data_IF_133882269491
#
_entry.id   IF_133882269491
#
_cell.length_a   1.000
_cell.length_b   1.000
_cell.length_c   1.000
_cell.angle_alpha   90.00
_cell.angle_beta   90.00
_cell.angle_gamma   90.00
#
_symmetry.space_group_name_H-M   'P 1'
#
loop_
_entity.id
_entity.type
_entity.pdbx_description
1 polymer ?
#
# COMPACT_ATOMS: atom_id res chain seq x y z
N UNK A 1 -15.70 -5.57 54.48
CA UNK A 1 -16.81 -7.12 54.92
C UNK A 1 -17.73 -6.75 54.66
N UNK A 2 -17.71 -8.30 53.57
CA UNK A 2 -18.70 -9.10 53.03
C UNK A 2 -17.88 -10.41 52.31
N UNK A 3 -17.78 -11.63 52.82
CA UNK A 3 -17.81 -12.76 52.14
C UNK A 3 -18.64 -13.53 51.04
N UNK A 4 -18.04 -13.60 50.17
CA UNK A 4 -18.96 -14.53 48.90
C UNK A 4 -18.38 -16.23 48.78
N UNK A 5 -19.37 -16.46 48.97
CA UNK A 5 -19.12 -18.17 49.36
C UNK A 5 -18.83 -18.81 47.80
N UNK A 6 -18.25 -19.90 47.73
CA UNK A 6 -18.16 -21.05 46.79
C UNK A 6 -19.49 -22.02 46.89
N UNK A 7 -19.72 -22.35 45.63
CA UNK A 7 -20.82 -22.94 45.53
C UNK A 7 -20.33 -24.35 44.55
N UNK A 8 -19.88 -25.21 44.67
CA UNK A 8 -19.44 -26.75 44.28
C UNK A 8 -20.26 -27.21 43.89
N UNK A 9 -21.21 -27.65 42.90
CA UNK A 9 -22.07 -28.75 42.29
C UNK A 9 -21.67 -30.14 42.05
N UNK A 10 -22.54 -31.30 42.64
CA UNK A 10 -21.30 -32.48 42.11
C UNK A 10 -21.84 -33.27 41.07
N UNK A 11 -20.73 -33.69 40.83
CA UNK A 11 -20.81 -35.00 39.49
C UNK A 11 -21.49 -36.24 39.42
N UNK A 12 -22.76 -35.97 39.10
CA UNK A 12 -23.86 -37.44 38.97
C UNK A 12 -23.41 -38.41 38.30
N UNK A 13 -22.66 -39.34 38.48
CA UNK A 13 -21.94 -40.71 37.44
C UNK A 13 -23.58 -41.29 36.99
N UNK A 14 -23.33 -41.65 35.76
CA UNK A 14 -24.58 -42.48 35.29
C UNK A 14 -23.99 -44.04 34.34
N UNK A 15 -24.97 -44.76 35.16
CA UNK A 15 -24.75 -46.16 35.32
C UNK A 15 -24.98 -47.46 34.23
N UNK A 16 -25.55 -46.77 33.40
CA UNK A 16 -26.20 -47.67 32.20
C UNK A 16 -25.31 -47.78 31.00
N UNK A 17 -23.83 -47.75 31.16
CA UNK A 17 -23.12 -48.22 30.23
C UNK A 17 -22.67 -49.54 29.60
N UNK A 18 -23.02 -50.31 30.47
CA UNK A 18 -22.38 -51.78 30.79
C UNK A 18 -23.30 -52.95 30.25
N UNK A 19 -24.74 -52.35 30.01
CA UNK A 19 -25.59 -53.12 29.42
C UNK A 19 -25.83 -53.59 27.93
N UNK A 20 -25.33 -52.40 27.22
CA UNK A 20 -25.54 -52.67 25.58
C UNK A 20 -24.15 -53.11 24.94
N UNK A 21 -23.13 -54.18 25.81
CA UNK A 21 -21.70 -54.43 24.92
C UNK A 21 -22.43 -56.32 24.62
N UNK A 22 -23.25 -56.58 25.31
CA UNK A 22 -23.47 -58.34 25.18
C UNK A 22 -24.39 -58.85 24.49
N UNK A 23 -24.82 -58.20 23.58
CA UNK A 23 -26.13 -58.69 22.48
C UNK A 23 -25.30 -58.72 21.09
N UNK A 24 -24.43 -58.79 20.54
CA UNK A 24 -24.14 -58.98 18.83
C UNK A 24 -22.96 -59.96 19.24
N UNK A 25 -23.42 -61.30 19.63
CA UNK A 25 -22.60 -62.31 18.91
C UNK A 25 -23.60 -63.54 18.96
N UNK A 26 -23.91 -63.68 17.69
CA UNK A 26 -24.80 -64.86 17.32
C UNK A 26 -25.47 -64.72 15.96
N UNK A 27 -25.05 -64.36 14.66
CA UNK A 27 -25.80 -65.29 13.49
C UNK A 27 -24.60 -64.78 12.45
N UNK A 28 -23.97 -65.97 12.17
CA UNK A 28 -23.32 -66.30 11.16
C UNK A 28 -24.70 -67.13 9.98
N UNK A 29 -24.35 -66.86 8.84
CA UNK A 29 -24.83 -67.68 7.65
C UNK A 29 -24.50 -66.95 6.14
N UNK A 30 -23.63 -67.48 5.49
CA UNK A 30 -23.25 -68.02 4.72
C UNK A 30 -23.18 -67.01 3.08
N UNK A 31 -22.07 -67.27 2.32
CA UNK A 31 -21.48 -66.15 1.56
C UNK A 31 -22.47 -66.27 0.19
N UNK A 32 -23.17 -65.37 -0.53
CA UNK A 32 -23.25 -65.41 -1.44
C UNK A 32 -22.15 -64.50 -2.34
N UNK A 33 -21.78 -65.10 -2.96
CA UNK A 33 -20.47 -64.80 -4.19
C UNK A 33 -21.06 -63.82 -5.19
N UNK A 34 -21.32 -62.32 -5.15
CA UNK A 34 -21.52 -61.74 -7.04
C UNK A 34 -20.07 -61.12 -7.50
N UNK A 35 -20.35 -60.90 -9.08
CA UNK A 35 -18.88 -61.01 -9.69
C UNK A 35 -18.93 -59.84 -9.12
N UNK A 36 -17.10 -59.51 -9.56
CA UNK A 36 -16.46 -57.83 -9.00
C UNK A 36 -16.55 -57.40 -10.12
N UNK A 37 -17.55 -56.55 -10.40
CA UNK A 37 -17.26 -55.23 -11.35
C UNK A 37 -16.12 -54.49 -11.30
N UNK A 38 -14.57 -54.95 -11.51
CA UNK A 38 -13.46 -53.62 -11.63
C UNK A 38 -14.34 -52.30 -11.53
N UNK A 39 -14.39 -51.74 -10.78
CA UNK A 39 -14.45 -49.78 -11.03
C UNK A 39 -13.39 -49.16 -11.53
N UNK A 40 -13.18 -48.51 -12.57
CA UNK A 40 -11.52 -47.89 -13.01
C UNK A 40 -11.15 -47.16 -12.06
N UNK A 41 -9.90 -47.24 -11.56
CA UNK A 41 -8.81 -47.10 -10.53
C UNK A 41 -8.73 -45.61 -11.12
N UNK A 42 -9.21 -44.65 -10.10
CA UNK A 42 -9.01 -43.37 -10.38
C UNK A 42 -7.45 -43.17 -10.27
N UNK A 43 -6.28 -42.55 -11.19
CA UNK A 43 -5.17 -42.46 -11.13
C UNK A 43 -5.20 -41.99 -9.63
N UNK A 44 -3.77 -42.11 -9.02
CA UNK A 44 -3.21 -41.51 -8.13
C UNK A 44 -2.89 -40.09 -8.53
N UNK A 45 -3.27 -39.05 -8.29
CA UNK A 45 -2.24 -37.87 -8.19
C UNK A 45 -1.18 -37.71 -7.96
N UNK A 46 -0.32 -38.17 -9.24
CA UNK A 46 0.95 -38.15 -8.08
C UNK A 46 1.53 -36.99 -7.92
N UNK A 47 1.71 -36.87 -6.36
CA UNK A 47 1.96 -35.26 -5.86
C UNK A 47 3.25 -35.16 -6.79
N UNK A 48 3.40 -34.35 -7.32
CA UNK A 48 4.37 -33.44 -7.74
C UNK A 48 5.20 -33.13 -6.75
N UNK A 49 5.91 -33.43 -6.61
CA UNK A 49 7.40 -32.98 -5.13
C UNK A 49 7.11 -31.62 -5.37
N UNK A 50 6.99 -31.18 -4.36
CA UNK A 50 6.66 -29.68 -4.17
C UNK A 50 8.80 -29.20 -4.20
N UNK A 51 9.04 -28.55 -5.53
CA UNK A 51 10.31 -27.69 -5.49
C UNK A 51 10.84 -27.74 -4.26
N UNK A 52 11.60 -28.10 -3.56
CA UNK A 52 11.87 -27.41 -2.01
C UNK A 52 12.74 -26.34 -2.13
N UNK A 53 12.28 -25.29 -1.76
CA UNK A 53 12.44 -23.86 -1.54
C UNK A 53 13.62 -23.74 -1.76
N UNK A 54 14.40 -23.03 -2.69
CA UNK A 54 16.17 -22.41 -2.26
C UNK A 54 16.13 -21.67 -0.98
N UNK A 55 16.04 -21.59 0.01
CA UNK A 55 16.08 -20.59 1.76
C UNK A 55 17.41 -20.17 1.29
N UNK A 56 17.80 -19.14 1.91
CA UNK A 56 18.63 -18.46 1.89
C UNK A 56 18.87 -18.88 4.02
N UNK A 57 20.68 -18.74 3.25
CA UNK A 57 21.17 -19.14 4.81
C UNK A 57 21.28 -17.82 5.55
N UNK A 58 21.72 -16.56 4.91
CA UNK A 58 21.42 -15.13 5.25
C UNK A 58 20.77 -14.67 3.80
N UNK A 59 20.05 -13.44 4.24
CA UNK A 59 19.14 -13.02 2.80
C UNK A 59 20.21 -11.19 3.15
N UNK A 60 20.48 -11.00 2.26
CA UNK A 60 21.23 -9.94 2.19
C UNK A 60 20.38 -8.87 1.69
N UNK A 61 19.99 -7.33 2.18
CA UNK A 61 19.41 -6.55 1.57
C UNK A 61 20.10 -5.16 1.54
N UNK A 62 20.58 -4.37 0.66
CA UNK A 62 21.03 -3.00 0.51
C UNK A 62 19.86 -2.05 0.19
N UNK A 63 20.28 -1.02 1.37
CA UNK A 63 19.19 -0.07 1.87
C UNK A 63 20.04 1.33 1.18
N UNK A 64 19.46 1.85 0.30
CA UNK A 64 20.26 3.07 -0.29
C UNK A 64 19.06 4.57 -0.12
N UNK A 65 20.05 5.49 0.95
CA UNK A 65 19.05 6.02 1.28
C UNK A 65 19.84 7.75 1.32
N UNK A 66 19.42 8.84 1.42
CA UNK A 66 20.11 10.07 1.44
C UNK A 66 20.42 10.74 2.33
N UNK A 67 21.22 10.45 3.46
CA UNK A 67 21.62 10.72 5.04
C UNK A 67 22.07 11.91 4.67
N UNK A 68 23.13 12.80 3.67
CA UNK A 68 23.27 13.64 3.42
C UNK A 68 25.10 13.53 4.74
N UNK A 69 25.82 12.74 5.02
CA UNK A 69 26.29 13.02 6.41
C UNK A 69 27.23 13.88 5.97
N UNK A 70 28.04 13.91 4.62
CA UNK A 70 28.74 14.54 4.25
C UNK A 70 28.50 16.44 4.52
N UNK A 71 27.10 16.50 4.67
CA UNK A 71 26.73 17.92 4.75
C UNK A 71 26.63 18.28 6.29
N UNK A 72 27.08 17.19 7.23
CA UNK A 72 26.82 17.39 8.49
C UNK A 72 28.20 17.30 9.41
N UNK A 73 28.60 17.92 10.00
CA UNK A 73 29.46 18.58 10.78
C UNK A 73 29.37 17.07 12.08
N UNK A 74 28.93 16.00 12.12
CA UNK A 74 29.05 15.31 13.37
C UNK A 74 28.88 15.88 15.16
N UNK A 75 30.44 16.31 15.46
CA UNK A 75 31.29 16.33 16.58
C UNK A 75 30.10 18.22 16.78
N UNK A 76 29.22 18.72 15.79
CA UNK A 76 28.98 20.38 16.19
C UNK A 76 27.58 20.21 15.69
N UNK A 77 26.82 19.20 15.18
CA UNK A 77 25.40 19.21 14.80
C UNK A 77 24.66 19.61 15.23
N UNK A 78 23.90 20.61 14.73
CA UNK A 78 22.99 21.05 15.43
C UNK A 78 21.40 20.62 14.94
N UNK A 79 20.21 20.84 15.36
CA UNK A 79 19.23 20.58 15.24
C UNK A 79 18.60 20.23 13.51
N UNK A 80 19.25 21.90 13.07
CA UNK A 80 18.46 22.09 11.84
C UNK A 80 19.99 21.05 10.54
N UNK A 81 20.95 20.48 11.31
CA UNK A 81 21.74 19.46 10.40
C UNK A 81 20.70 17.99 10.52
N UNK A 82 20.29 17.69 11.57
CA UNK A 82 19.75 16.51 11.51
C UNK A 82 18.54 16.76 11.05
N UNK A 83 17.86 17.43 10.72
CA UNK A 83 16.66 17.86 10.02
C UNK A 83 16.74 17.65 8.46
N UNK A 84 17.64 17.72 8.09
CA UNK A 84 17.85 17.99 6.64
C UNK A 84 17.91 16.61 5.90
N UNK A 85 18.62 15.30 6.95
CA UNK A 85 18.29 13.98 7.05
C UNK A 85 17.22 13.04 7.66
N UNK A 86 16.57 14.35 8.23
CA UNK A 86 15.32 13.50 9.15
C UNK A 86 14.46 12.45 8.51
N UNK A 87 13.70 13.08 6.96
CA UNK A 87 13.43 11.23 5.78
C UNK A 87 14.48 10.26 6.48
N UNK A 88 15.28 10.53 6.20
CA UNK A 88 16.18 9.12 5.70
C UNK A 88 16.40 8.39 6.90
N UNK A 89 16.79 9.00 7.87
CA UNK A 89 16.94 8.67 9.69
C UNK A 89 15.50 7.86 10.11
N UNK A 90 14.37 8.31 9.75
CA UNK A 90 13.22 8.22 10.50
C UNK A 90 12.53 6.93 8.89
N UNK A 91 12.84 6.78 8.06
CA UNK A 91 12.74 5.44 6.87
C UNK A 91 13.50 4.88 7.20
N UNK A 92 14.99 5.07 7.67
CA UNK A 92 16.01 3.21 7.98
C UNK A 92 15.16 2.88 9.39
N UNK A 93 15.22 3.81 10.22
CA UNK A 93 15.06 3.58 11.58
C UNK A 93 13.86 2.48 11.42
N UNK A 94 12.73 2.64 11.03
CA UNK A 94 11.62 1.99 10.29
C UNK A 94 11.85 1.01 9.64
N UNK A 95 12.85 1.10 8.70
CA UNK A 95 12.86 -0.10 7.53
C UNK A 95 13.98 -1.23 8.42
N UNK A 96 14.88 -1.01 9.41
CA UNK A 96 15.30 -1.78 10.03
C UNK A 96 14.41 -2.18 11.40
N UNK A 97 13.48 -2.07 11.61
CA UNK A 97 12.03 -2.76 12.62
C UNK A 97 11.77 -3.38 12.20
N UNK A 98 11.38 -3.24 11.25
CA UNK A 98 10.75 -4.19 10.01
C UNK A 98 11.70 -5.30 9.62
N UNK A 99 12.86 -4.97 8.72
CA UNK A 99 13.77 -6.33 9.17
C UNK A 99 14.25 -7.25 10.33
N UNK A 100 13.79 -6.00 11.34
CA UNK A 100 14.13 -7.48 12.69
C UNK A 100 12.84 -8.32 12.89
N UNK A 101 11.40 -7.50 13.17
CA UNK A 101 10.31 -8.17 13.18
C UNK A 101 10.12 -9.08 12.21
N UNK A 102 10.71 -9.28 10.88
CA UNK A 102 10.63 -10.66 9.89
C UNK A 102 11.20 -11.26 10.24
N UNK A 103 12.50 -11.01 10.42
CA UNK A 103 13.99 -11.65 11.13
C UNK A 103 13.34 -12.80 12.36
N UNK A 104 12.49 -12.38 13.45
CA UNK A 104 12.22 -12.70 14.38
C UNK A 104 10.99 -13.65 14.44
N UNK A 105 9.88 -13.35 13.20
CA UNK A 105 9.01 -14.06 13.14
C UNK A 105 8.82 -15.19 12.45
N UNK A 106 10.27 -15.04 10.95
CA UNK A 106 10.50 -16.36 10.57
C UNK A 106 11.43 -17.36 10.73
N UNK A 107 12.53 -16.60 11.70
CA UNK A 107 13.79 -17.16 12.12
C UNK A 107 14.92 -17.01 11.29
N UNK A 108 14.51 -16.03 10.15
CA UNK A 108 16.08 -15.82 9.27
C UNK A 108 16.97 -14.90 9.68
N UNK A 109 17.84 -15.24 9.07
CA UNK A 109 19.16 -14.50 9.43
C UNK A 109 18.65 -13.65 8.39
N UNK A 110 19.42 -12.26 8.47
CA UNK A 110 19.20 -10.98 7.82
C UNK A 110 20.74 -10.54 7.65
N UNK A 111 21.26 -9.79 6.45
CA UNK A 111 22.23 -8.82 6.69
C UNK A 111 22.16 -7.78 5.94
N UNK A 112 21.88 -6.57 6.54
CA UNK A 112 21.33 -4.82 6.21
C UNK A 112 22.20 -4.50 5.91
N UNK A 113 23.33 -4.14 4.71
CA UNK A 113 24.11 -2.89 4.00
C UNK A 113 23.40 -1.99 4.07
N UNK A 114 23.88 -0.80 4.65
CA UNK A 114 23.49 0.62 4.45
C UNK A 114 24.07 1.80 3.69
N UNK A 115 23.42 1.98 2.72
CA UNK A 115 24.64 3.30 1.81
C UNK A 115 24.19 4.84 2.04
N UNK A 116 24.50 5.96 2.29
CA UNK A 116 24.82 7.11 1.82
C UNK A 116 24.59 7.02 0.70
N UNK A 117 23.36 7.31 0.08
CA UNK A 117 23.34 7.83 -1.58
C UNK A 117 23.96 9.38 -1.68
N UNK A 118 23.77 10.47 -0.48
CA UNK A 118 23.78 12.04 -0.82
C UNK A 118 23.03 12.28 -1.57
N UNK A 119 22.65 11.56 -1.94
CA UNK A 119 21.30 12.52 -3.33
C UNK A 119 22.32 12.48 -4.55
N UNK A 120 22.93 11.81 -4.66
CA UNK A 120 24.32 12.01 -5.62
C UNK A 120 24.58 10.23 -6.73
N UNK A 121 24.42 10.55 -7.76
CA UNK A 121 24.80 9.55 -8.88
C UNK A 121 26.19 9.22 -9.22
N UNK A 122 26.95 9.98 -8.77
CA UNK A 122 28.38 9.78 -8.61
C UNK A 122 28.62 8.65 -7.48
N UNK A 123 28.20 9.19 -5.92
CA UNK A 123 28.01 8.45 -4.72
C UNK A 123 27.95 7.10 -5.22
N UNK A 124 26.29 6.88 -6.05
CA UNK A 124 25.60 5.73 -6.27
C UNK A 124 26.67 4.59 -6.81
N UNK A 125 27.19 5.41 -8.17
CA UNK A 125 28.32 4.75 -8.72
C UNK A 125 29.66 4.33 -8.13
N UNK A 126 29.89 5.22 -7.19
CA UNK A 126 31.46 4.82 -6.59
C UNK A 126 30.88 3.60 -5.24
N UNK A 127 29.44 3.35 -4.56
CA UNK A 127 29.08 2.00 -4.30
C UNK A 127 28.83 1.36 -5.25
N UNK A 128 28.69 1.28 -6.18
CA UNK A 128 28.59 0.31 -7.03
C UNK A 128 29.93 -0.80 -7.85
N UNK A 129 30.68 0.50 -7.87
CA UNK A 129 32.42 0.16 -8.33
C UNK A 129 33.29 -0.28 -7.03
N UNK A 130 32.76 -0.11 -6.07
CA UNK A 130 33.59 -0.70 -4.81
C UNK A 130 32.86 -1.86 -4.45
N UNK A 131 31.89 -2.32 -5.39
CA UNK A 131 31.38 -3.39 -4.37
C UNK A 131 30.35 -3.87 -3.68
N UNK A 132 29.59 -2.79 -3.11
CA UNK A 132 29.06 -2.80 -2.13
C UNK A 132 27.94 -3.47 -2.22
N UNK A 133 27.36 -3.66 -3.22
CA UNK A 133 26.07 -4.07 -3.84
C UNK A 133 26.47 -5.63 -4.49
N UNK A 134 27.44 -6.60 -4.28
CA UNK A 134 27.85 -7.63 -4.07
C UNK A 134 27.25 -8.53 -3.72
N UNK A 135 26.23 -9.73 -3.80
CA UNK A 135 25.66 -10.53 -3.18
C UNK A 135 24.82 -9.80 -2.82
N UNK A 136 23.78 -8.96 -3.11
CA UNK A 136 22.83 -8.35 -2.26
C UNK A 136 21.51 -9.16 -3.41
N UNK A 137 20.48 -9.48 -2.29
CA UNK A 137 19.73 -10.39 -2.99
C UNK A 137 18.10 -9.06 -3.25
N UNK A 138 18.35 -8.32 -2.41
CA UNK A 138 16.97 -7.14 -2.65
C UNK A 138 17.68 -5.73 -2.61
N UNK A 139 17.39 -4.87 -3.18
CA UNK A 139 18.04 -3.08 -3.10
C UNK A 139 16.82 -2.49 -2.75
N UNK A 140 16.89 -1.61 -1.86
CA UNK A 140 15.85 -0.84 -1.26
C UNK A 140 16.25 0.35 -1.65
N UNK A 141 15.37 1.49 -2.45
CA UNK A 141 16.00 2.58 -2.88
C UNK A 141 17.17 2.73 -4.34
N UNK A 142 17.40 3.86 -4.65
CA UNK A 142 17.37 5.13 -3.79
C UNK A 142 16.08 5.69 -4.41
N UNK A 143 15.96 6.45 -3.52
CA UNK A 143 14.44 6.81 -2.48
C UNK A 143 13.95 8.23 -3.67
N UNK A 144 14.59 8.69 -4.40
CA UNK A 144 14.51 9.69 -5.88
C UNK A 144 14.44 9.06 -7.07
N UNK A 145 14.15 9.65 -8.06
CA UNK A 145 13.72 9.22 -9.52
C UNK A 145 14.86 9.18 -9.97
N UNK A 146 16.08 10.43 -10.09
CA UNK A 146 17.11 10.28 -11.22
C UNK A 146 18.28 8.91 -10.41
N UNK A 147 18.22 8.51 -9.05
CA UNK A 147 19.01 7.70 -8.46
C UNK A 147 18.27 6.43 -8.80
N UNK A 148 17.10 6.12 -8.72
CA UNK A 148 16.51 5.33 -9.52
C UNK A 148 16.64 4.82 -10.97
N UNK A 149 16.46 5.85 -11.65
CA UNK A 149 17.12 5.72 -12.93
C UNK A 149 18.44 5.25 -13.44
N UNK A 150 19.13 5.74 -12.56
CA UNK A 150 20.52 5.45 -12.80
C UNK A 150 20.91 4.12 -12.46
N UNK A 151 20.45 3.63 -11.54
CA UNK A 151 20.64 2.18 -10.72
C UNK A 151 19.55 1.15 -11.54
N UNK A 152 18.88 1.41 -12.63
CA UNK A 152 17.92 0.59 -14.06
C UNK A 152 19.39 -0.35 -14.76
N UNK A 153 19.99 -0.12 -14.88
CA UNK A 153 21.07 -0.23 -15.92
C UNK A 153 21.88 -1.49 -14.58
N UNK A 154 22.15 -1.38 -13.70
CA UNK A 154 22.82 -2.09 -12.86
C UNK A 154 21.69 -3.43 -12.40
N UNK A 155 20.93 -2.95 -11.79
CA UNK A 155 19.43 -3.82 -11.43
C UNK A 155 18.88 -4.49 -13.03
N UNK A 156 18.76 -4.30 -13.94
CA UNK A 156 18.70 -5.29 -15.17
C UNK A 156 20.11 -6.23 -15.76
N UNK A 157 21.43 -5.73 -15.38
CA UNK A 157 22.11 -6.13 -16.09
C UNK A 157 23.11 -7.55 -15.15
N UNK A 158 22.15 -7.17 -13.61
CA UNK A 158 22.82 -7.84 -12.70
C UNK A 158 21.79 -8.96 -11.94
N UNK A 159 20.20 -8.92 -12.57
CA UNK A 159 19.44 -9.60 -12.43
C UNK A 159 18.48 -9.21 -10.76
N UNK A 160 18.74 -8.27 -10.19
CA UNK A 160 18.97 -7.85 -8.81
C UNK A 160 17.43 -6.89 -8.82
N UNK A 161 16.26 -7.26 -8.01
CA UNK A 161 15.37 -6.64 -7.72
C UNK A 161 15.52 -5.05 -6.87
N UNK A 162 15.23 -3.91 -7.50
CA UNK A 162 14.92 -2.61 -6.48
C UNK A 162 13.50 -1.99 -6.47
N UNK A 163 13.45 -1.58 -4.90
CA UNK A 163 12.52 -1.31 -4.60
C UNK A 163 12.51 0.25 -4.73
N UNK A 164 11.49 1.31 -5.04
CA UNK A 164 11.32 2.11 -5.35
C UNK A 164 10.36 2.66 -4.30
N UNK A 165 10.95 3.10 -3.09
CA UNK A 165 9.95 3.02 -1.41
C UNK A 165 9.13 4.48 -1.68
N UNK A 166 9.57 5.49 -1.96
CA UNK A 166 8.97 6.70 -1.81
C UNK A 166 8.59 7.63 -2.90
N UNK A 167 9.27 7.39 -4.16
CA UNK A 167 8.91 8.16 -5.62
C UNK A 167 7.31 7.72 -5.96
N UNK A 168 6.52 8.66 -6.27
CA UNK A 168 5.13 8.38 -7.30
C UNK A 168 5.17 8.11 -8.97
N UNK A 169 6.80 8.53 -8.87
CA UNK A 169 6.98 8.10 -10.54
C UNK A 169 6.61 7.03 -11.29
N UNK A 170 6.16 7.81 -12.85
CA UNK A 170 5.95 6.55 -13.50
C UNK A 170 6.65 5.57 -13.96
N UNK A 171 6.22 4.21 -13.65
CA UNK A 171 7.24 2.97 -13.94
C UNK A 171 7.78 2.83 -15.13
N UNK A 172 7.10 3.65 -16.43
CA UNK A 172 8.22 3.99 -18.02
C UNK A 172 8.90 4.58 -17.89
N UNK A 173 9.33 5.48 -16.72
CA UNK A 173 10.23 6.28 -16.75
C UNK A 173 11.70 5.50 -16.87
N UNK A 174 11.75 4.44 -16.02
CA UNK A 174 12.52 3.64 -15.87
C UNK A 174 13.27 2.02 -16.57
N UNK A 175 11.76 1.56 -17.11
CA UNK A 175 11.65 0.81 -18.03
C UNK A 175 12.63 -0.54 -17.55
N UNK A 176 12.66 -0.86 -16.52
CA UNK A 176 13.29 -1.61 -15.83
C UNK A 176 12.22 -3.18 -14.95
N UNK A 177 12.56 -4.26 -15.78
CA UNK A 177 11.56 -5.32 -15.88
C UNK A 177 12.34 -5.35 -14.05
N UNK A 178 12.85 -5.29 -13.33
CA UNK A 178 13.09 -5.56 -11.79
C UNK A 178 12.80 -4.71 -11.07
N UNK A 179 11.70 -3.57 -11.49
CA UNK A 179 11.59 -2.42 -10.27
C UNK A 179 10.52 -2.88 -9.34
N UNK A 180 10.60 -2.58 -8.30
CA UNK A 180 9.11 -3.05 -7.74
C UNK A 180 9.04 -1.27 -7.03
N UNK A 181 7.41 -1.12 -7.54
CA UNK A 181 7.30 0.98 -7.41
C UNK A 181 6.00 0.70 -6.05
N UNK A 182 6.37 1.15 -5.43
CA UNK A 182 5.61 1.19 -3.90
C UNK A 182 4.62 2.08 -3.64
N UNK A 183 4.85 3.05 -4.18
CA UNK A 183 3.38 4.39 -4.38
C UNK A 183 3.20 4.46 -5.35
N UNK A 184 1.72 4.51 -5.34
CA UNK A 184 1.02 4.74 -6.60
C UNK A 184 1.49 5.87 -7.65
N UNK A 185 1.55 5.98 -8.23
CA UNK A 185 1.61 7.27 -9.61
C UNK A 185 0.04 7.48 -10.08
N UNK A 186 -0.04 8.77 -10.25
CA UNK A 186 -1.43 9.66 -10.40
C UNK A 186 -2.68 9.11 -11.55
N UNK A 187 -1.71 8.12 -12.48
CA UNK A 187 -3.22 7.69 -13.07
C UNK A 187 -3.59 6.65 -12.68
N UNK A 188 -2.78 5.50 -11.72
CA UNK A 188 -3.71 5.00 -10.58
C UNK A 188 -5.04 5.39 -9.86
N UNK A 189 -4.68 6.74 -9.12
CA UNK A 189 -4.92 7.75 -8.86
C UNK A 189 -6.71 7.88 -9.42
N UNK A 190 -6.56 8.15 -10.49
CA UNK A 190 -8.02 8.69 -11.43
C UNK A 190 -8.32 7.68 -11.99
N UNK A 191 -7.70 6.86 -12.41
CA UNK A 191 -8.76 5.39 -12.50
C UNK A 191 -9.30 4.77 -10.98
N UNK A 192 -8.51 4.84 -10.00
CA UNK A 192 -9.53 4.31 -8.93
C UNK A 192 -10.22 5.45 -8.50
N UNK A 193 -10.41 6.97 -8.66
CA UNK A 193 -11.50 7.50 -8.80
C UNK A 193 -12.68 7.14 -9.69
N UNK A 194 -12.40 6.95 -10.98
CA UNK A 194 -13.13 6.56 -12.22
C UNK A 194 -14.04 5.28 -12.16
N UNK A 195 -13.31 4.60 -11.62
CA UNK A 195 -13.87 2.79 -11.23
C UNK A 195 -15.20 3.36 -9.95
N UNK A 196 -14.62 4.10 -8.99
CA UNK A 196 -15.47 4.71 -8.39
C UNK A 196 -16.91 5.32 -8.37
N UNK A 197 -16.67 6.21 -9.30
CA UNK A 197 -17.58 7.34 -9.91
C UNK A 197 -18.53 6.20 -11.15
N UNK A 198 -18.09 5.42 -11.92
CA UNK A 198 -18.60 4.81 -12.97
C UNK A 198 -19.42 3.48 -12.14
N UNK A 199 -18.94 3.06 -11.03
CA UNK A 199 -19.91 2.10 -10.37
C UNK A 199 -20.83 2.61 -9.41
N UNK A 200 -21.35 3.78 -8.82
CA UNK A 200 -21.74 4.34 -7.97
C UNK A 200 -22.52 5.30 -8.12
N UNK A 201 -22.38 6.17 -9.39
CA UNK A 201 -23.45 7.00 -9.85
C UNK A 201 -24.22 6.58 -11.21
N UNK A 202 -25.07 7.02 -11.29
CA UNK A 202 -25.87 6.73 -13.09
C UNK A 202 -25.63 7.84 -13.71
N UNK A 203 -25.45 7.56 -14.24
CA UNK A 203 -25.08 8.17 -15.88
C UNK A 203 -26.14 9.12 -16.55
N UNK A 204 -27.55 8.63 -16.67
CA UNK A 204 -28.56 9.00 -17.01
C UNK A 204 -29.04 10.63 -16.06
N UNK A 205 -28.68 10.72 -14.58
CA UNK A 205 -29.19 11.72 -13.97
C UNK A 205 -27.53 12.44 -13.49
N UNK A 206 -26.29 11.89 -13.43
CA UNK A 206 -25.38 12.31 -13.24
C UNK A 206 -24.49 13.07 -14.33
N UNK A 207 -23.46 14.40 -14.04
CA UNK A 207 -22.67 15.45 -14.87
C UNK A 207 -21.18 14.83 -14.19
N UNK A 208 -19.90 14.42 -14.82
CA UNK A 208 -19.20 14.78 -14.75
C UNK A 208 -18.33 15.79 -14.65
N UNK A 209 -17.53 16.56 -14.09
CA UNK A 209 -16.94 17.86 -14.43
C UNK A 209 -15.99 17.92 -13.74
N UNK A 210 -14.38 17.33 -15.01
CA UNK A 210 -13.20 18.21 -14.67
C UNK A 210 -13.27 19.62 -14.09
N UNK A 211 -12.80 19.94 -13.20
CA UNK A 211 -11.74 21.89 -13.06
C UNK A 211 -10.57 21.63 -12.77
N UNK A 212 -9.99 21.94 -14.01
CA UNK A 212 -8.40 21.83 -14.15
C UNK A 212 -7.90 23.21 -14.79
N UNK A 213 -7.58 23.74 -13.90
CA UNK A 213 -6.77 25.24 -14.61
C UNK A 213 -5.33 25.08 -15.38
N UNK A 214 -5.34 23.79 -15.93
CA UNK A 214 -4.57 23.51 -17.18
C UNK A 214 -2.87 24.37 -16.99
N UNK A 215 -2.49 24.00 -15.67
CA UNK A 215 -1.15 23.98 -15.39
C UNK A 215 -0.25 23.03 -15.74
N UNK A 216 0.80 22.96 -16.03
CA UNK A 216 1.57 21.59 -16.12
C UNK A 216 1.50 20.65 -15.05
N UNK A 217 1.28 20.98 -13.44
CA UNK A 217 1.21 20.61 -12.94
C UNK A 217 -0.27 20.22 -12.50
N UNK A 218 -1.58 20.93 -12.83
CA UNK A 218 -2.42 20.47 -12.53
C UNK A 218 -2.93 19.26 -13.72
N UNK A 219 -2.62 19.01 -15.11
CA UNK A 219 -2.16 18.41 -16.50
C UNK A 219 -2.09 16.96 -15.58
N UNK A 220 -1.09 16.57 -15.22
CA UNK A 220 -0.90 15.26 -14.36
C UNK A 220 -1.44 14.78 -13.71
N UNK A 221 -2.95 15.78 -13.19
CA UNK A 221 -3.65 14.99 -12.40
C UNK A 221 -5.04 14.64 -13.51
N UNK A 222 -5.04 15.82 -14.21
CA UNK A 222 -6.50 16.76 -15.46
C UNK A 222 -6.44 15.47 -16.31
N UNK A 223 -4.87 15.59 -17.42
CA UNK A 223 -5.04 14.70 -18.05
C UNK A 223 -5.73 13.06 -18.32
N UNK A 224 -4.79 12.38 -16.96
CA UNK A 224 -5.59 11.06 -16.94
C UNK A 224 -6.91 10.88 -16.58
N UNK A 225 -7.54 11.72 -15.93
CA UNK A 225 -9.27 12.38 -15.64
C UNK A 225 -9.93 12.21 -16.93
N UNK A 226 -9.30 13.20 -17.56
CA UNK A 226 -9.92 13.16 -18.86
C UNK A 226 -9.89 12.18 -19.44
N UNK A 227 -8.57 11.61 -19.76
CA UNK A 227 -8.56 10.15 -20.60
C UNK A 227 -9.71 9.19 -20.26
N UNK A 228 -9.72 9.11 -18.68
CA UNK A 228 -10.82 8.07 -18.17
C UNK A 228 -11.94 8.34 -18.45
N UNK A 229 -13.06 9.25 -18.52
CA UNK A 229 -13.70 9.67 -18.66
C UNK A 229 -14.45 10.51 -20.40
N UNK A 230 -13.13 10.35 -20.98
CA UNK A 230 -13.26 10.45 -23.05
C UNK A 230 -13.85 8.67 -22.90
N UNK A 231 -13.26 7.75 -22.64
CA UNK A 231 -13.27 6.48 -22.64
C UNK A 231 -15.06 6.10 -22.30
N UNK A 232 -15.82 6.91 -21.19
CA UNK A 232 -16.69 6.45 -21.10
C UNK A 232 -17.99 7.18 -21.77
N UNK A 233 -18.55 7.13 -22.30
CA UNK A 233 -19.43 7.81 -23.28
C UNK A 233 -21.06 7.55 -22.52
N UNK A 234 -21.24 6.56 -21.83
CA UNK A 234 -22.54 6.82 -20.80
C UNK A 234 -22.52 7.84 -20.06
N UNK A 235 -21.33 8.62 -19.68
CA UNK A 235 -21.44 9.85 -18.52
C UNK A 235 -21.42 11.17 -19.64
N UNK A 236 -22.19 11.60 -18.76
CA UNK A 236 -21.79 13.41 -19.29
C UNK A 236 -20.96 14.03 -18.78
N UNK A 237 -19.81 14.16 -19.56
CA UNK A 237 -18.47 14.46 -19.30
C UNK A 237 -18.17 16.09 -20.00
N UNK A 238 -17.68 16.91 -19.06
CA UNK A 238 -17.38 18.60 -18.93
C UNK A 238 -16.04 18.92 -18.30
N UNK A 239 -15.72 19.56 -19.33
CA UNK A 239 -13.83 19.89 -18.32
C UNK A 239 -14.16 21.77 -18.55
N UNK A 240 -13.89 22.50 -17.06
CA UNK A 240 -13.83 23.77 -17.38
C UNK A 240 -12.49 23.95 -16.69
N UNK A 241 -11.59 25.21 -16.92
CA UNK A 241 -10.56 26.01 -16.57
C UNK A 241 -11.05 26.62 -14.55
N UNK A 242 -12.31 26.59 -14.45
CA UNK A 242 -12.43 27.16 -13.06
C UNK A 242 -14.19 27.36 -12.84
N UNK A 243 -14.38 27.25 -11.42
CA UNK A 243 -15.80 26.87 -10.96
C UNK A 243 -16.26 28.02 -11.42
N UNK A 244 -15.93 29.37 -11.60
CA UNK A 244 -17.09 30.28 -11.83
C UNK A 244 -17.70 30.02 -13.59
N UNK A 245 -17.10 29.20 -14.59
CA UNK A 245 -17.33 28.80 -15.57
C UNK A 245 -18.33 27.58 -15.33
N UNK A 246 -18.13 26.35 -14.69
CA UNK A 246 -19.39 25.71 -14.08
C UNK A 246 -20.56 26.31 -13.78
N UNK A 247 -20.72 27.19 -13.16
CA UNK A 247 -21.52 27.94 -12.09
C UNK A 247 -22.40 28.44 -13.42
N UNK A 248 -22.49 28.80 -14.29
CA UNK A 248 -23.01 29.16 -15.85
C UNK A 248 -23.43 28.23 -16.59
N UNK A 249 -23.49 26.69 -16.60
CA UNK A 249 -23.35 26.02 -16.97
C UNK A 249 -24.50 24.69 -16.12
N UNK A 250 -24.89 25.54 -14.81
CA UNK A 250 -25.82 24.26 -14.37
C UNK A 250 -26.87 23.70 -14.80
N UNK A 251 -27.31 22.40 -15.16
CA UNK A 251 -28.56 22.09 -14.98
C UNK A 251 -29.34 21.61 -14.61
N UNK A 252 -30.60 22.01 -14.02
CA UNK A 252 -31.52 21.35 -12.99
C UNK A 252 -31.73 20.76 -12.91
N UNK A 253 -31.97 19.52 -11.14
CA UNK A 253 -31.93 18.41 -11.63
C UNK A 253 -31.27 17.09 -11.33
N UNK A 254 -29.98 17.85 -12.01
CA UNK A 254 -28.64 16.83 -12.49
C UNK A 254 -28.02 16.72 -10.82
N UNK A 255 -27.24 15.52 -10.47
CA UNK A 255 -25.92 15.25 -9.85
C UNK A 255 -24.76 15.99 -10.21
N UNK A 256 -23.98 16.23 -9.65
CA UNK A 256 -22.46 16.66 -10.36
C UNK A 256 -21.39 16.12 -9.37
N UNK A 257 -20.53 15.38 -10.09
CA UNK A 257 -19.53 14.90 -9.59
C UNK A 257 -18.25 15.70 -10.44
N UNK A 258 -17.59 16.31 -8.80
CA UNK A 258 -16.43 17.53 -9.65
C UNK A 258 -15.43 16.76 -9.25
N UNK A 259 -14.44 16.53 -10.28
CA UNK A 259 -12.94 16.49 -10.61
C UNK A 259 -12.17 17.77 -10.00
N UNK A 260 -11.67 17.74 -9.58
CA UNK A 260 -10.23 19.08 -9.07
C UNK A 260 -9.15 18.41 -9.29
N UNK A 261 -8.19 18.80 -10.38
CA UNK A 261 -7.09 18.29 -10.38
C UNK A 261 -6.43 18.81 -10.02
N UNK A 262 -6.26 20.16 -9.23
CA UNK A 262 -5.26 20.92 -8.72
C UNK A 262 -5.18 20.65 -7.05
N UNK A 263 -3.46 21.00 -6.72
CA UNK A 263 -3.06 20.84 -5.11
C UNK A 263 -2.55 22.22 -5.18
N UNK A 264 -2.86 23.32 -6.00
CA UNK A 264 -2.46 24.70 -5.64
C UNK A 264 -3.62 25.24 -4.62
N UNK A 265 -3.32 25.94 -3.48
CA UNK A 265 -3.84 26.56 -2.17
C UNK A 265 -4.45 27.51 -3.21
N UNK A 266 -3.65 28.46 -3.90
CA UNK A 266 -4.00 29.43 -4.31
C UNK A 266 -5.45 29.05 -5.00
N UNK A 267 -5.39 28.09 -6.04
CA UNK A 267 -6.84 27.80 -6.85
C UNK A 267 -7.76 26.99 -5.62
N UNK A 268 -7.17 26.50 -5.00
CA UNK A 268 -8.40 25.12 -4.65
C UNK A 268 -8.99 26.37 -3.72
N UNK A 269 -8.60 27.20 -2.22
CA UNK A 269 -9.15 27.63 -1.38
C UNK A 269 -10.67 28.38 -2.27
N UNK A 270 -10.10 29.66 -2.85
CA UNK A 270 -11.71 30.27 -3.92
C UNK A 270 -12.09 28.84 -4.49
N UNK A 271 -11.84 28.02 -4.89
CA UNK A 271 -13.03 27.07 -5.88
C UNK A 271 -14.02 26.36 -4.65
N UNK A 272 -13.18 26.14 -3.76
CA UNK A 272 -14.22 25.57 -2.22
C UNK A 272 -15.23 26.73 -1.66
N UNK A 273 -14.71 27.65 -1.73
CA UNK A 273 -15.51 29.06 -0.94
C UNK A 273 -16.64 29.15 -2.20
N UNK A 274 -16.64 29.05 -3.19
CA UNK A 274 -17.12 29.23 -4.83
C UNK A 274 -18.16 27.79 -4.50
N UNK A 275 -17.80 26.62 -4.59
CA UNK A 275 -18.69 25.56 -4.29
C UNK A 275 -20.09 25.28 -3.43
N UNK A 276 -19.20 26.03 -2.18
CA UNK A 276 -19.92 26.17 -0.88
C UNK A 276 -21.09 27.01 -0.94
N UNK A 277 -20.88 28.08 -1.78
CA UNK A 277 -22.06 29.32 -2.22
C UNK A 277 -23.05 28.39 -3.19
N UNK A 278 -22.23 27.68 -4.24
CA UNK A 278 -23.25 26.95 -5.10
C UNK A 278 -24.16 26.03 -4.37
N UNK A 279 -23.29 25.49 -3.33
CA UNK A 279 -24.24 24.06 -2.53
C UNK A 279 -25.50 25.15 -1.81
N UNK A 280 -25.55 26.06 -1.32
CA UNK A 280 -26.68 26.96 -0.45
C UNK A 280 -27.56 27.39 -1.08
N UNK A 281 -27.25 27.36 -2.64
CA UNK A 281 -28.88 27.55 -3.89
C UNK A 281 -28.48 26.16 -4.11
N UNK A 282 -28.61 24.61 -4.10
CA UNK A 282 -29.30 23.82 -4.23
C UNK A 282 -27.93 23.09 -5.53
N UNK A 283 -27.11 23.29 -5.60
CA UNK A 283 -26.26 22.51 -6.07
C UNK A 283 -26.02 20.65 -5.66
N UNK A 284 -26.36 20.02 -6.06
CA UNK A 284 -26.32 18.31 -5.83
C UNK A 284 -24.73 17.95 -6.35
N UNK A 285 -23.79 17.89 -5.30
CA UNK A 285 -23.02 17.47 -5.64
C UNK A 285 -22.27 16.52 -4.69
N UNK A 286 -21.17 15.70 -5.49
CA UNK A 286 -19.51 15.67 -4.72
C UNK A 286 -18.48 15.41 -5.25
N UNK A 287 -17.49 16.13 -4.44
CA UNK A 287 -15.82 16.42 -4.63
C UNK A 287 -15.07 15.36 -4.94
N UNK A 288 -13.79 15.15 -5.68
CA UNK A 288 -12.90 14.58 -5.51
C UNK A 288 -11.75 15.29 -5.94
N UNK A 289 -11.43 15.34 -5.07
CA UNK A 289 -9.87 16.19 -4.72
C UNK A 289 -8.42 15.24 -5.46
N UNK A 290 -7.53 16.32 -5.43
CA UNK A 290 -5.61 16.19 -5.86
C UNK A 290 -5.68 15.38 -4.34
N UNK A 291 -4.74 13.85 -4.55
CA UNK A 291 -4.50 13.01 -3.64
C UNK A 291 -3.53 14.10 -2.62
N UNK A 292 -2.91 14.67 -3.17
CA UNK A 292 -1.79 15.88 -1.70
C UNK A 292 -2.78 16.65 -1.57
N UNK A 293 -4.02 16.23 -1.24
CA UNK A 293 -5.16 17.27 -0.50
C UNK A 293 -5.10 16.37 1.46
N UNK A 294 -4.23 15.03 1.34
CA UNK A 294 -3.98 14.51 2.31
C UNK A 294 -3.21 15.18 3.29
N UNK A 295 -2.05 15.69 2.61
CA UNK A 295 -1.28 16.34 3.59
C UNK A 295 -1.52 17.93 3.38
N UNK A 296 -2.38 18.47 2.87
CA UNK A 296 -2.59 19.82 3.36
C UNK A 296 -3.96 20.31 4.01
N UNK A 297 -3.90 21.13 4.70
CA UNK A 297 -4.43 21.92 5.99
C UNK A 297 -5.69 23.02 5.18
N UNK A 298 -6.77 21.60 4.56
CA UNK A 298 -7.81 22.69 4.08
C UNK A 298 -9.22 22.52 5.35
N UNK A 299 -10.12 23.47 4.90
CA UNK A 299 -11.12 23.53 5.60
C UNK A 299 -11.95 22.03 5.70
N UNK A 300 -11.92 21.70 7.05
CA UNK A 300 -12.32 19.90 7.06
C UNK A 300 -13.86 20.43 7.04
N UNK A 301 -14.71 21.18 7.38
CA UNK A 301 -15.96 21.27 7.34
C UNK A 301 -16.41 21.88 6.23
N UNK A 302 -15.96 22.71 5.02
CA UNK A 302 -15.95 22.21 3.71
C UNK A 302 -16.00 21.35 3.06
N UNK A 303 -14.94 20.60 3.09
CA UNK A 303 -14.39 19.56 2.48
C UNK A 303 -15.70 18.25 3.15
N UNK A 304 -16.04 18.02 4.19
CA UNK A 304 -17.13 17.44 4.80
C UNK A 304 -18.31 17.69 4.01
N UNK A 305 -18.52 19.05 3.91
CA UNK A 305 -20.09 19.87 3.51
C UNK A 305 -19.94 19.54 2.13
N UNK A 306 -18.67 19.29 1.55
CA UNK A 306 -18.98 19.44 -0.25
C UNK A 306 -19.12 17.61 -0.70
N UNK A 307 -19.05 17.11 0.73
CA UNK A 307 -19.03 15.41 0.34
C UNK A 307 -17.96 14.79 -0.59
N UNK A 308 -16.80 15.62 0.37
CA UNK A 308 -15.60 15.19 -0.31
C UNK A 308 -14.41 13.89 -0.35
N UNK A 309 -14.19 13.48 -1.57
CA UNK A 309 -13.46 12.09 -1.47
C UNK A 309 -11.82 12.40 -2.07
N UNK A 310 -11.02 11.87 -1.82
CA UNK A 310 -9.87 11.78 -2.03
C UNK A 310 -8.85 10.39 -1.88
N UNK A 311 -8.25 10.33 -2.91
CA UNK A 311 -7.75 8.81 -2.60
C UNK A 311 -5.95 8.85 -2.11
N UNK A 312 -5.41 7.64 -1.60
CA UNK A 312 -4.28 8.02 -0.74
C UNK A 312 -3.48 6.53 -1.12
N UNK A 313 -2.01 6.38 -1.40
CA UNK A 313 -1.49 5.45 -1.31
C UNK A 313 -1.33 4.56 0.37
N UNK A 314 -1.73 5.35 1.24
CA UNK A 314 -1.24 5.18 2.60
C UNK A 314 -2.27 5.78 3.75
N UNK A 315 -1.99 5.41 4.68
CA UNK A 315 -2.90 6.02 5.92
C UNK A 315 -2.72 5.16 7.34
N UNK A 316 -2.41 5.63 7.88
CA UNK A 316 -1.99 4.86 9.63
C UNK A 316 -3.74 5.50 10.15
N UNK A 317 -3.62 4.16 11.00
CA UNK A 317 -4.78 3.97 11.86
C UNK A 317 -4.73 3.92 13.27
N UNK A 318 -4.46 4.72 13.65
CA UNK A 318 -3.80 4.96 15.19
C UNK A 318 -4.46 4.29 16.24
N UNK A 319 -6.10 3.67 15.75
CA UNK A 319 -6.97 2.70 16.73
C UNK A 319 -6.67 1.07 16.92
N UNK A 320 -5.65 0.61 15.45
CA UNK A 320 -5.21 -0.88 15.46
C UNK A 320 -4.09 -0.95 16.54
N UNK A 321 -3.78 -2.35 17.00
CA UNK A 321 -3.11 -2.55 18.36
C UNK A 321 -1.68 -2.85 17.75
N UNK A 322 -1.56 -2.97 16.47
CA UNK A 322 -0.15 -3.17 15.79
C UNK A 322 0.28 -1.94 15.23
N UNK A 323 -0.12 -0.82 15.74
CA UNK A 323 0.01 0.31 15.08
C UNK A 323 0.34 1.52 16.35
N UNK A 324 0.14 0.54 17.42
CA UNK A 324 0.28 1.19 18.90
C UNK A 324 1.52 0.29 19.06
N UNK A 325 1.46 -1.31 19.25
CA UNK A 325 2.70 -1.65 19.51
C UNK A 325 4.22 -0.59 18.91
N UNK A 326 3.87 -1.22 17.41
CA UNK A 326 5.23 -0.09 16.89
C UNK A 326 5.76 1.07 17.27
N UNK A 327 4.87 1.70 17.35
CA UNK A 327 4.58 3.10 18.27
C UNK A 327 5.25 2.62 19.23
N UNK A 328 4.92 2.13 20.56
CA UNK A 328 5.34 1.40 21.25
C UNK A 328 6.89 1.66 21.08
N UNK A 329 7.47 0.60 20.45
CA UNK A 329 8.97 0.37 20.04
C UNK A 329 9.73 0.72 19.81
N UNK A 330 8.64 1.82 18.81
CA UNK A 330 9.92 2.95 17.98
C UNK A 330 10.36 4.01 19.31
N UNK A 331 9.74 4.36 19.83
CA UNK A 331 9.51 5.11 20.72
C UNK A 331 10.86 4.81 22.01
N UNK A 332 10.83 3.31 22.76
CA UNK A 332 12.05 2.79 23.50
C UNK A 332 13.09 2.40 22.57
N UNK A 333 13.60 2.19 21.30
CA UNK A 333 14.60 2.14 20.78
C UNK A 333 15.32 3.92 20.49
N UNK A 334 14.41 4.36 20.03
CA UNK A 334 15.26 5.92 19.98
C UNK A 334 14.78 7.13 20.75
N UNK A 335 13.39 7.04 21.14
CA UNK A 335 13.25 8.00 21.78
C UNK A 335 12.95 9.45 21.09
N UNK A 336 12.00 9.54 20.04
CA UNK A 336 11.21 9.91 19.08
C UNK A 336 10.33 9.52 18.89
N UNK A 337 9.00 9.93 18.14
CA UNK A 337 7.60 9.47 17.48
C UNK A 337 8.15 8.94 16.19
N UNK A 338 7.40 8.25 15.91
CA UNK A 338 7.75 7.68 14.71
C UNK A 338 6.92 8.68 13.76
N UNK A 339 7.68 9.05 12.55
CA UNK A 339 6.75 9.86 11.62
C UNK A 339 6.36 8.97 10.33
N UNK A 340 6.03 9.62 8.80
CA UNK A 340 5.27 8.95 8.18
C UNK A 340 6.47 7.88 7.85
N UNK A 341 7.18 8.28 7.53
CA UNK A 341 8.55 7.70 7.02
C UNK A 341 9.00 6.48 7.57
N UNK A 342 9.26 6.43 8.99
CA UNK A 342 9.08 5.37 9.96
C UNK A 342 8.04 4.19 9.40
N UNK A 343 6.95 4.33 9.53
CA UNK A 343 6.15 3.79 8.56
C UNK A 343 6.29 2.81 7.78
N UNK A 344 6.29 3.91 6.76
CA UNK A 344 6.74 3.18 5.44
C UNK A 344 7.86 2.26 5.28
N UNK A 345 9.31 2.85 6.07
CA UNK A 345 10.07 2.28 6.37
C UNK A 345 9.82 0.59 7.05
N UNK A 346 8.95 0.71 7.90
CA UNK A 346 8.74 -0.56 8.67
C UNK A 346 7.77 -1.85 7.58
N UNK A 347 6.57 -0.92 7.07
CA UNK A 347 5.91 -1.94 6.32
C UNK A 347 6.90 -2.59 5.09
N UNK A 348 7.71 -1.90 4.66
CA UNK A 348 8.64 -2.35 3.28
C UNK A 348 10.13 -3.03 3.71
N UNK A 349 10.11 -3.49 4.67
CA UNK A 349 11.27 -3.94 5.99
C UNK A 349 10.87 -4.98 5.98
N UNK A 350 9.67 -4.91 6.62
CA UNK A 350 8.83 -6.16 7.80
C UNK A 350 8.19 -7.19 6.12
N UNK A 351 7.40 -6.52 5.05
CA UNK A 351 6.91 -7.24 3.60
C UNK A 351 7.72 -8.19 3.02
N UNK A 352 8.79 -7.55 2.77
CA UNK A 352 10.04 -7.95 1.38
C UNK A 352 10.88 -8.87 2.50
N UNK A 353 11.54 -8.59 3.82
CA UNK A 353 11.95 -9.36 4.85
C UNK A 353 10.82 -10.76 5.27
N UNK A 354 9.85 -11.28 5.14
CA UNK A 354 9.02 -11.65 5.32
C UNK A 354 9.29 -12.57 4.01
N UNK A 355 8.94 -11.92 2.64
CA UNK A 355 9.13 -12.64 1.68
C UNK A 355 10.03 -13.52 1.17
N UNK A 356 11.80 -12.84 1.42
CA UNK A 356 12.86 -13.41 1.38
C UNK A 356 12.79 -14.48 2.55
N UNK A 357 12.51 -14.38 3.63
CA UNK A 357 12.31 -15.74 4.53
C UNK A 357 11.28 -16.77 3.91
N UNK A 358 10.14 -16.48 3.72
CA UNK A 358 9.15 -17.63 3.09
C UNK A 358 9.52 -17.95 1.92
N UNK A 359 9.98 -17.42 0.99
CA UNK A 359 9.98 -17.89 -0.44
C UNK A 359 11.70 -17.43 -1.03
N UNK A 360 12.71 -17.51 0.11
CA UNK A 360 14.03 -17.82 -0.35
C UNK A 360 14.47 -16.92 -2.12
N UNK A 361 14.77 -17.48 -2.90
CA UNK A 361 15.03 -16.93 -4.08
C UNK A 361 13.83 -16.45 -5.04
N UNK A 362 12.77 -17.57 -5.02
CA UNK A 362 11.46 -16.94 -5.42
C UNK A 362 10.50 -16.45 -5.12
N UNK A 363 10.82 -15.38 -4.25
CA UNK A 363 10.16 -14.41 -3.34
C UNK A 363 9.50 -13.51 -4.53
N UNK A 364 10.02 -13.16 -5.73
CA UNK A 364 9.28 -12.18 -6.59
C UNK A 364 7.99 -13.03 -7.20
N UNK A 365 7.93 -14.04 -7.33
CA UNK A 365 6.83 -15.10 -8.05
C UNK A 365 5.53 -15.01 -6.88
N UNK A 366 5.81 -14.17 -5.50
CA UNK A 366 4.78 -14.38 -4.59
C UNK A 366 4.25 -12.73 -4.69
N UNK A 367 5.04 -12.27 -5.15
CA UNK A 367 4.53 -10.53 -5.13
C UNK A 367 3.05 -10.25 -5.60
N UNK A 368 2.36 -11.06 -6.69
CA UNK A 368 1.45 -10.77 -7.34
C UNK A 368 0.22 -11.79 -6.86
N UNK A 369 0.67 -12.60 -5.84
CA UNK A 369 -0.28 -13.38 -5.55
C UNK A 369 -0.92 -12.94 -3.54
N UNK A 370 0.13 -12.25 -3.29
CA UNK A 370 -0.27 -11.95 -1.85
C UNK A 370 -0.74 -10.55 -1.52
N UNK A 371 -1.73 -10.58 -1.17
CA UNK A 371 -1.75 -8.92 -0.58
C UNK A 371 -1.39 -8.95 0.98
N UNK A 372 -0.61 -7.95 0.74
CA UNK A 372 -0.19 -7.52 2.70
C UNK A 372 -0.79 -6.01 3.00
N UNK A 373 -1.71 -6.04 4.20
CA UNK A 373 -2.04 -4.70 4.74
C UNK A 373 -0.91 -4.57 5.95
N UNK A 374 0.20 -3.35 5.78
CA UNK A 374 0.62 -2.91 7.18
C UNK A 374 0.02 -1.89 8.02
N UNK A 375 1.19 -1.05 8.31
CA UNK A 375 0.64 -0.04 9.59
C UNK A 375 0.26 0.71 9.04
N UNK A 376 0.55 1.25 7.85
CA UNK A 376 0.47 2.51 6.74
C UNK A 376 0.21 2.12 5.32
N UNK A 377 0.86 1.49 4.75
CA UNK A 377 0.81 1.39 3.28
C UNK A 377 0.03 -0.09 3.08
N UNK A 378 -0.43 -0.54 2.05
CA UNK A 378 -1.27 -1.71 1.61
C UNK A 378 -0.40 -2.18 0.64
N UNK A 379 -0.36 -3.16 -0.02
CA UNK A 379 0.46 -3.66 -1.22
C UNK A 379 -0.15 -5.00 -2.02
N UNK A 380 -0.51 -4.64 -3.34
CA UNK A 380 -0.90 -5.79 -3.89
C UNK A 380 -0.53 -5.40 -5.11
N UNK A 381 0.56 -6.49 -5.77
CA UNK A 381 1.23 -5.77 -7.22
C UNK A 381 0.30 -6.53 -8.22
N UNK A 382 0.41 -5.69 -9.23
CA UNK A 382 0.83 -6.39 -10.42
C UNK A 382 1.83 -6.73 -11.30
N UNK A 383 2.78 -7.58 -12.70
CA UNK A 383 3.21 -7.38 -13.09
C UNK A 383 3.74 -6.85 -14.49
N UNK A 384 4.47 -6.34 -15.01
CA UNK A 384 4.53 -5.69 -16.21
C UNK A 384 5.78 -6.26 -16.79
N UNK A 385 6.47 -6.94 -18.28
CA UNK A 385 6.99 -7.54 -18.45
C UNK A 385 8.58 -6.41 -18.46
N UNK A 386 7.89 -5.02 -19.29
CA UNK A 386 8.65 -4.02 -18.75
C UNK A 386 8.99 -3.00 -17.62
N UNK A 387 7.83 -3.14 -17.15
CA UNK A 387 8.13 -1.99 -15.99
C UNK A 387 8.09 -2.68 -15.10
N UNK A 388 8.19 -4.13 -14.65
CA UNK A 388 8.47 -4.63 -13.29
C UNK A 388 6.94 -4.94 -12.30
N UNK A 389 7.47 -4.52 -11.15
CA UNK A 389 6.16 -4.94 -10.22
C UNK A 389 5.51 -3.67 -9.70
N UNK A 390 3.75 -3.50 -9.96
CA UNK A 390 3.50 -2.32 -9.83
C UNK A 390 2.73 -2.52 -8.85
N UNK A 391 2.21 -1.32 -7.53
CA UNK A 391 1.27 -1.49 -6.25
C UNK A 391 0.36 -1.33 -6.98
N UNK A 392 -0.79 -1.53 -6.99
CA UNK A 392 -1.97 -1.36 -7.52
C UNK A 392 -3.15 -0.75 -6.24
N UNK A 393 -3.05 -1.32 -4.52
CA UNK A 393 -3.04 -0.95 -3.45
C UNK A 393 -3.29 0.56 -3.30
N UNK A 394 -4.95 1.02 -3.57
CA UNK A 394 -4.97 1.98 -3.19
C UNK A 394 -6.53 2.54 -2.32
N UNK A 395 -6.25 3.41 -1.37
CA UNK A 395 -7.56 3.84 -0.55
C UNK A 395 -8.14 5.06 -1.09
N UNK A 396 -9.75 4.87 -1.47
CA UNK A 396 -10.37 5.70 -1.07
C UNK A 396 -10.76 6.27 0.46
N UNK A 397 -10.34 7.91 -0.23
CA UNK A 397 -10.96 8.21 1.48
C UNK A 397 -12.17 9.19 1.32
N UNK A 398 -12.66 9.39 2.57
CA UNK A 398 -14.06 10.50 2.62
C UNK A 398 -13.83 11.37 3.67
N UNK A 399 -13.80 12.74 3.29
CA UNK A 399 -14.38 13.68 4.38
C UNK A 399 -15.74 13.45 5.56
N UNK A 400 -15.29 12.74 6.83
CA UNK A 400 -16.66 12.91 7.50
C UNK A 400 -16.20 12.70 8.78
N UNK A 401 -17.10 13.36 9.59
CA UNK A 401 -16.96 13.09 10.83
C UNK A 401 -15.82 14.04 11.33
N UNK A 402 -15.50 14.98 10.39
CA UNK A 402 -14.10 15.40 10.90
C UNK A 402 -13.04 15.11 10.87
N UNK A 403 -12.82 13.95 10.36
CA UNK A 403 -11.69 12.98 9.90
C UNK A 403 -12.23 12.11 8.76
N UNK A 404 -10.76 11.97 7.94
CA UNK A 404 -10.80 10.82 6.71
C UNK A 404 -10.83 9.48 7.01
N UNK A 405 -11.74 8.81 6.59
CA UNK A 405 -12.62 7.61 6.76
C UNK A 405 -12.45 6.70 5.25
N UNK A 406 -11.73 5.52 5.66
CA UNK A 406 -11.54 4.64 4.49
C UNK A 406 -12.98 4.39 3.63
N UNK A 407 -13.28 4.47 2.54
CA UNK A 407 -14.19 3.80 2.11
C UNK A 407 -13.70 2.59 1.19
N UNK A 408 -12.96 2.48 0.72
CA UNK A 408 -12.21 1.58 -0.10
C UNK A 408 -10.91 0.95 -0.12
#
# INVERSE_FOLDING_TARGET
MTLVQNHQLPLSGNKYWLICMVGILLSACSPKIKPVTKKPEVPKEVKVPEKTVSRFSEANIALLVPFRLNEIKLKTAVKADVEKAAMAIDFYQGFKLGVDSAAAVAGQNFKLKVFDTRDSNTQIEGIIENGGLIGTNLIVGPVYPDGLKYMTNYSVTKGIPVVNPLAASQPAEFNNPNLISIVNNIDLHARKIGDYVTRTYNPATTVVVLINPKSASDEVMGAPLRQYFSAKPNFQFQEYGSVFTLETKLQKGKKYVILLSSSDRKFVVPTLDKLMKMKRVGLDEVLFGHPDWVKQNYNTDQLQALNTYVTSSYKVDYTRSEVNVFIKQYRALFNFEPGEYAFKGFDIGFYFGKLLAQHGQSYLKHLTKDKYKGLHNTFSFVHDNALGYINTSLMLLHYKNFALNVVE
#
